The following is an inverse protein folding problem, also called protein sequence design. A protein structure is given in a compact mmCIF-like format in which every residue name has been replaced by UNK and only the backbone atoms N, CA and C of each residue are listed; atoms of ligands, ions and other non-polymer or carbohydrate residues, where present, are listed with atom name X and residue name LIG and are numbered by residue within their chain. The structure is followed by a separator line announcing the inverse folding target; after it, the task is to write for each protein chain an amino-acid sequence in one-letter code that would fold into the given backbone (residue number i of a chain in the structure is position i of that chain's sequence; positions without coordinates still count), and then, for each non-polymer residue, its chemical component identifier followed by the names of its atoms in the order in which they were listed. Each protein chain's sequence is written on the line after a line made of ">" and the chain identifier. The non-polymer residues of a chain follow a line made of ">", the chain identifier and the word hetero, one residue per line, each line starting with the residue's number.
data_IF_094551585202
#
_entry.id   IF_094551585202
#
_cell.length_a   1.000
_cell.length_b   1.000
_cell.length_c   1.000
_cell.angle_alpha   90.00
_cell.angle_beta   90.00
_cell.angle_gamma   90.00
#
_symmetry.space_group_name_H-M   'P 1'
#
loop_
_entity.id
_entity.type
_entity.pdbx_description
1 polymer ?
#
# COMPACT_ATOMS: atom_id res chain seq x y z
N UNK A 1 -18.43 4.83 1.48
CA UNK A 1 -17.14 4.74 2.09
C UNK A 1 -17.58 3.87 3.77
N UNK A 2 -18.13 4.13 4.88
CA UNK A 2 -18.76 3.25 6.00
C UNK A 2 -18.48 1.42 5.12
N UNK A 3 -19.12 1.07 4.34
CA UNK A 3 -19.30 -0.06 4.36
C UNK A 3 -17.89 -0.62 4.01
N UNK A 4 -16.67 0.03 3.42
CA UNK A 4 -15.21 -0.13 2.94
C UNK A 4 -14.50 -0.26 4.21
N UNK A 5 -15.22 0.38 5.05
CA UNK A 5 -14.92 0.48 6.44
C UNK A 5 -15.05 -1.24 7.33
N UNK A 6 -15.97 -1.48 7.04
CA UNK A 6 -16.68 -2.66 8.06
C UNK A 6 -16.16 -3.47 6.87
N UNK A 7 -15.97 -3.92 5.77
CA UNK A 7 -14.94 -4.72 5.03
C UNK A 7 -13.65 -4.76 5.61
N UNK A 8 -13.08 -3.65 6.00
CA UNK A 8 -11.51 -3.62 6.74
C UNK A 8 -11.65 -4.38 8.12
N UNK A 9 -12.89 -3.87 8.96
CA UNK A 9 -13.07 -4.59 10.40
C UNK A 9 -12.65 -6.02 9.95
N UNK A 10 -13.31 -6.91 9.15
CA UNK A 10 -13.69 -8.21 8.81
C UNK A 10 -12.34 -8.69 7.87
N UNK A 11 -11.47 -7.88 7.31
CA UNK A 11 -9.89 -8.51 7.08
C UNK A 11 -9.00 -8.79 8.16
N UNK A 12 -9.09 -10.02 8.21
CA UNK A 12 -8.19 -10.55 9.21
C UNK A 12 -6.58 -10.46 9.01
N UNK A 13 -6.12 -9.83 7.72
CA UNK A 13 -4.25 -9.49 7.44
C UNK A 13 -4.67 -7.78 8.03
N UNK A 14 -5.45 -7.02 8.48
CA UNK A 14 -5.35 -5.87 8.64
C UNK A 14 -5.23 -5.87 10.15
N UNK A 15 -4.21 -5.08 10.73
CA UNK A 15 -3.81 -4.39 11.87
C UNK A 15 -4.56 -3.29 12.64
N UNK A 16 -5.20 -3.65 13.52
CA UNK A 16 -6.44 -2.70 14.00
C UNK A 16 -5.32 -2.00 15.34
N UNK A 17 -5.84 -0.39 14.85
CA UNK A 17 -5.71 0.38 15.39
C UNK A 17 -6.57 1.43 15.73
N UNK A 18 -7.10 1.41 17.45
CA UNK A 18 -8.11 1.74 17.97
C UNK A 18 -7.40 2.89 18.93
N UNK A 19 -7.58 3.96 18.96
CA UNK A 19 -7.46 4.92 19.40
C UNK A 19 -9.12 6.01 20.37
N UNK A 20 -8.96 6.08 21.25
CA UNK A 20 -10.04 6.43 22.04
C UNK A 20 -11.43 7.22 21.14
N UNK A 21 -10.91 8.11 20.31
CA UNK A 21 -12.22 8.68 19.59
C UNK A 21 -12.20 8.34 18.02
N UNK A 22 -11.18 7.36 17.55
CA UNK A 22 -10.92 6.78 16.22
C UNK A 22 -10.90 5.36 16.07
N UNK A 23 -11.41 4.83 15.20
CA UNK A 23 -11.97 3.08 15.14
C UNK A 23 -10.58 3.12 13.76
N UNK A 24 -9.65 1.75 13.60
CA UNK A 24 -8.66 2.26 12.30
C UNK A 24 -8.41 0.78 11.95
N UNK A 25 -7.77 0.40 11.07
CA UNK A 25 -7.33 -0.63 10.35
C UNK A 25 -6.04 -0.32 9.13
N UNK A 26 -4.54 -0.91 9.36
CA UNK A 26 -3.69 -0.61 8.69
C UNK A 26 -3.51 -2.03 7.89
N UNK A 27 -3.31 -1.83 6.59
CA UNK A 27 -2.45 -3.29 5.75
C UNK A 27 -1.83 -2.67 4.41
N UNK A 28 -1.11 -3.65 4.48
CA UNK A 28 0.10 -2.71 3.19
C UNK A 28 0.41 -1.69 2.93
N UNK A 29 0.52 -0.90 4.26
CA UNK A 29 1.28 0.21 4.15
C UNK A 29 -0.44 1.75 3.65
N UNK A 30 -1.84 1.01 3.55
CA UNK A 30 -2.61 1.59 3.52
C UNK A 30 -3.73 1.70 4.92
N UNK A 31 -3.85 2.69 5.62
CA UNK A 31 -4.66 2.96 6.82
C UNK A 31 -6.00 3.25 6.23
N UNK A 32 -6.91 2.75 7.13
CA UNK A 32 -8.81 3.59 6.96
C UNK A 32 -8.64 3.90 8.27
N UNK A 33 -9.19 5.04 8.70
CA UNK A 33 -10.26 5.44 10.22
C UNK A 33 -11.24 5.98 9.84
N UNK A 34 -12.32 5.75 10.75
CA UNK A 34 -13.40 6.06 10.96
C UNK A 34 -13.68 6.96 12.30
N UNK A 35 -14.01 7.93 12.08
CA UNK A 35 -14.34 8.99 13.35
C UNK A 35 -15.82 8.85 13.94
N UNK A 36 -15.93 9.77 14.87
CA UNK A 36 -17.14 9.31 16.03
C UNK A 36 -18.52 9.74 15.06
N UNK A 37 -18.07 10.71 14.08
CA UNK A 37 -18.99 10.92 13.13
C UNK A 37 -19.39 10.41 11.94
N UNK A 38 -18.66 9.06 12.04
CA UNK A 38 -19.17 8.13 10.81
C UNK A 38 -17.67 8.21 9.12
N UNK A 39 -17.52 9.52 9.23
CA UNK A 39 -16.33 10.30 8.43
C UNK A 39 -15.50 9.22 8.36
N UNK A 40 -15.50 8.47 7.09
CA UNK A 40 -14.19 7.50 6.92
C UNK A 40 -12.99 8.30 6.01
N UNK A 41 -11.88 8.08 6.75
CA UNK A 41 -10.37 8.19 5.68
C UNK A 41 -10.07 7.22 5.24
N UNK A 42 -8.63 7.23 4.24
CA UNK A 42 -7.79 6.49 3.79
C UNK A 42 -6.47 7.07 3.48
N UNK A 43 -6.04 6.69 4.63
CA UNK A 43 -4.21 7.03 4.08
C UNK A 43 -3.21 5.86 3.76
N UNK A 44 -2.53 6.86 2.91
CA UNK A 44 -1.00 6.06 2.07
C UNK A 44 -0.06 6.40 3.18
N UNK A 45 0.42 5.07 3.63
CA UNK A 45 1.40 5.30 4.70
C UNK A 45 2.91 5.35 3.93
N UNK A 46 2.75 5.21 2.72
CA UNK A 46 3.88 4.41 2.13
C UNK A 46 4.37 5.62 0.89
N UNK A 47 3.76 6.55 0.92
CA UNK A 47 3.75 7.86 0.29
C UNK A 47 3.82 9.07 0.96
N UNK A 48 4.82 9.74 0.40
CA UNK A 48 5.85 11.39 0.89
C UNK A 48 6.38 10.53 2.80
N UNK A 49 6.47 11.83 2.88
CA UNK A 49 7.19 12.15 4.78
C UNK A 49 6.20 11.83 6.00
N UNK A 50 4.87 11.97 5.01
CA UNK A 50 3.87 11.90 6.60
C UNK A 50 2.75 11.07 5.60
N UNK A 51 2.04 10.06 6.79
CA UNK A 51 0.43 9.87 6.11
C UNK A 51 -0.10 10.92 5.41
N UNK A 52 -0.25 10.29 3.79
CA UNK A 52 -1.10 11.32 3.05
C UNK A 52 -2.63 10.94 2.93
N UNK A 53 -3.42 11.55 3.03
CA UNK A 53 -5.04 11.51 2.21
C UNK A 53 -5.02 10.41 0.78
N UNK A 54 -5.59 9.91 0.61
CA UNK A 54 -5.45 9.12 -0.97
C UNK A 54 -6.48 10.07 -1.51
N UNK A 55 -6.23 10.28 -3.15
CA UNK A 55 -6.88 10.97 -4.49
C UNK A 55 -8.14 10.59 -4.11
N UNK A 56 -8.86 11.62 -4.37
CA UNK A 56 -10.67 11.11 -4.95
C UNK A 56 -10.46 9.63 -5.96
N UNK A 57 -10.02 10.06 -7.06
CA UNK A 57 -9.68 8.57 -8.30
C UNK A 57 -9.56 7.18 -7.10
N UNK A 58 -8.24 7.57 -6.48
CA UNK A 58 -7.92 6.34 -5.52
C UNK A 58 -8.83 5.94 -4.69
N UNK A 59 -10.05 6.87 -3.96
CA UNK A 59 -11.15 6.76 -3.37
C UNK A 59 -12.39 5.61 -4.14
N UNK A 60 -12.61 5.98 -5.30
CA UNK A 60 -13.20 5.56 -6.56
C UNK A 60 -12.78 4.20 -6.86
N UNK A 61 -11.54 3.58 -6.71
CA UNK A 61 -10.95 2.20 -6.91
C UNK A 61 -11.77 0.99 -5.88
N UNK A 62 -11.30 2.16 -4.54
CA UNK A 62 -12.50 1.44 -3.16
C UNK A 62 -13.43 1.61 -3.13
N UNK A 63 -14.48 2.02 -3.86
CA UNK A 63 -16.16 2.02 -3.81
C UNK A 63 -16.45 1.22 -4.82
N UNK A 64 -15.86 1.48 -5.96
CA UNK A 64 -15.57 0.46 -7.52
C UNK A 64 -15.49 -1.50 -6.75
N UNK A 65 -14.86 -1.12 -5.83
CA UNK A 65 -13.76 -2.83 -5.86
C UNK A 65 -13.59 -3.35 -4.76
N UNK A 66 -13.88 -2.76 -3.90
CA UNK A 66 -14.22 -2.80 -2.55
C UNK A 66 -12.60 -2.94 -1.68
N UNK A 67 -12.76 -3.24 -0.62
CA UNK A 67 -11.42 -2.89 0.63
C UNK A 67 -10.21 -3.71 0.00
N UNK A 68 -10.21 -4.99 -0.17
CA UNK A 68 -8.86 -5.77 -0.55
C UNK A 68 -8.61 -5.37 -2.15
N UNK A 69 -9.35 -5.08 -2.42
CA UNK A 69 -8.76 -5.06 -4.21
C UNK A 69 -8.08 -3.44 -3.94
N UNK A 70 -8.77 -2.86 -3.35
CA UNK A 70 -8.27 -0.73 -3.02
C UNK A 70 -6.75 -0.83 -2.25
N UNK A 71 -6.60 -1.65 -1.50
CA UNK A 71 -5.51 -1.66 -0.67
C UNK A 71 -4.54 -2.44 -2.12
N UNK A 72 -4.85 -3.61 -1.80
CA UNK A 72 -3.74 -4.37 -2.79
C UNK A 72 -3.38 -3.29 -4.33
N UNK A 73 -4.26 -2.46 -4.95
CA UNK A 73 -3.93 -1.67 -6.29
C UNK A 73 -2.72 -0.62 -5.71
N UNK A 74 -3.15 0.15 -4.29
CA UNK A 74 -2.68 0.96 -4.02
C UNK A 74 -1.15 0.51 -3.75
N UNK A 75 -0.76 -0.04 -2.82
CA UNK A 75 0.51 -1.10 -2.40
C UNK A 75 1.10 -1.12 -3.56
N UNK A 76 0.76 -1.85 -4.69
CA UNK A 76 1.61 -1.56 -5.84
C UNK A 76 1.77 -0.82 -6.75
N UNK A 77 1.16 0.22 -7.18
CA UNK A 77 1.76 1.20 -7.23
C UNK A 77 2.67 1.99 -6.27
N UNK A 78 2.89 1.97 -4.60
CA UNK A 78 3.20 1.87 -4.09
C UNK A 78 5.57 1.63 -4.16
N UNK A 79 4.84 -0.03 -3.96
CA UNK A 79 6.03 -0.31 -5.18
C UNK A 79 7.03 -0.42 -5.99
N UNK A 80 5.95 -0.32 -7.06
CA UNK A 80 6.58 0.24 -8.42
C UNK A 80 7.58 1.74 -8.33
N UNK A 81 7.15 2.51 -7.90
CA UNK A 81 7.63 4.10 -7.35
C UNK A 81 8.71 3.61 -6.74
N UNK A 82 8.73 2.73 -5.37
CA UNK A 82 9.99 2.39 -5.25
C UNK A 82 10.89 1.80 -5.75
N UNK A 83 10.65 0.85 -6.35
CA UNK A 83 11.60 0.17 -7.46
C UNK A 83 11.94 1.08 -8.55
N UNK A 84 11.31 1.71 -8.77
CA UNK A 84 11.99 3.03 -10.26
C UNK A 84 12.95 3.85 -9.19
N UNK A 85 13.18 4.80 -7.94
CA UNK A 85 13.82 4.64 -7.17
C UNK A 85 14.69 4.50 -6.86
N UNK A 86 15.17 3.16 -6.40
CA UNK A 86 15.57 1.95 -6.33
C UNK A 86 16.85 2.11 -7.87
N UNK A 87 16.25 1.76 -8.84
CA UNK A 87 16.56 1.62 -10.11
C UNK A 87 17.50 2.57 -10.53
N UNK A 88 17.31 4.02 -10.33
CA UNK A 88 17.48 5.18 -10.53
C UNK A 88 18.92 5.11 -9.47
N UNK A 89 18.78 5.02 -7.96
CA UNK A 89 19.43 4.82 -7.13
C UNK A 89 20.87 4.06 -7.45
N UNK A 90 20.42 2.92 -7.68
CA UNK A 90 21.80 1.78 -8.87
C UNK A 90 21.96 2.25 -9.58
N UNK A 91 21.61 3.12 -10.84
CA UNK A 91 21.97 3.89 -11.87
C UNK A 91 22.97 4.94 -11.67
N UNK A 92 22.73 5.45 -10.55
CA UNK A 92 23.42 6.75 -10.03
C UNK A 92 24.97 6.40 -9.41
N UNK A 93 24.76 5.39 -8.39
CA UNK A 93 25.73 5.04 -8.12
C UNK A 93 26.80 3.97 -8.91
N UNK A 94 26.34 3.31 -9.83
CA UNK A 94 27.30 2.86 -10.72
C UNK A 94 27.77 3.64 -11.94
N UNK A 95 27.19 4.64 -12.13
CA UNK A 95 27.73 6.10 -12.52
C UNK A 95 28.82 7.05 -12.05
N UNK A 96 28.52 6.56 -10.65
CA UNK A 96 29.02 7.64 -9.82
C UNK A 96 30.26 7.13 -9.23
N UNK A 97 30.51 6.94 -7.72
CA UNK A 97 31.10 6.78 -6.58
C UNK A 97 31.64 5.21 -6.63
N UNK A 98 30.70 4.15 -7.52
CA UNK A 98 30.86 3.23 -7.44
C UNK A 98 31.25 1.78 -6.23
N UNK A 99 30.46 2.52 -5.04
CA UNK A 99 30.58 1.63 -3.28
C UNK A 99 29.85 0.51 -3.84
N UNK A 100 30.85 -0.44 -3.66
CA UNK A 100 30.18 -2.01 -3.50
C UNK A 100 29.39 -1.85 -2.67
N UNK A 101 29.66 -1.32 -1.39
CA UNK A 101 28.65 -1.81 -0.55
C UNK A 101 27.33 -1.18 -0.38
N UNK A 102 27.16 -0.12 -1.29
CA UNK A 102 25.88 0.45 -1.25
C UNK A 102 25.29 -0.02 -2.57
N UNK A 103 26.30 -0.48 -3.76
CA UNK A 103 25.52 -1.25 -4.51
C UNK A 103 24.66 -2.94 -4.16
N UNK A 104 25.39 -3.58 -3.30
CA UNK A 104 24.75 -4.98 -2.79
C UNK A 104 23.70 -4.37 -1.73
N UNK A 105 23.61 -3.30 -0.80
CA UNK A 105 22.56 -3.24 -0.40
C UNK A 105 21.37 -2.59 -1.01
N UNK A 106 21.58 -1.68 -2.22
CA UNK A 106 20.71 -1.19 -3.21
C UNK A 106 20.14 -2.59 -3.84
N UNK A 107 20.70 -3.53 -4.21
CA UNK A 107 20.51 -4.52 -4.87
C UNK A 107 19.52 -5.90 -3.71
N UNK A 108 19.87 -5.77 -2.62
CA UNK A 108 18.97 -6.87 -1.68
C UNK A 108 17.61 -5.60 -1.28
N UNK A 109 17.31 -4.44 -1.12
CA UNK A 109 16.15 -3.73 -0.92
C UNK A 109 15.14 -3.89 -2.33
N UNK A 110 16.16 -4.32 -3.63
CA UNK A 110 15.07 -4.24 -4.95
C UNK A 110 14.29 -5.66 -5.03
N UNK A 111 15.51 -6.39 -4.42
CA UNK A 111 14.81 -8.32 -4.46
C UNK A 111 13.71 -7.88 -3.28
N UNK A 112 13.65 -7.19 -2.09
CA UNK A 112 12.62 -7.27 -0.97
C UNK A 112 11.12 -6.81 -1.41
N UNK A 113 11.60 -5.54 -2.51
CA UNK A 113 10.58 -4.77 -2.67
C UNK A 113 9.78 -5.67 -4.07
N UNK A 114 10.77 -6.20 -4.56
CA UNK A 114 9.75 -6.99 -5.88
C UNK A 114 9.27 -8.31 -5.28
N UNK A 115 10.11 -8.90 -4.63
CA UNK A 115 9.05 -10.42 -3.72
C UNK A 115 7.89 -9.52 -3.19
N UNK A 116 7.53 -8.62 -2.57
CA UNK A 116 6.35 -7.62 -2.10
C UNK A 116 5.28 -7.61 -2.91
N UNK A 117 5.63 -6.61 -4.27
CA UNK A 117 5.10 -6.24 -5.28
C UNK A 117 4.72 -7.82 -6.02
N UNK A 118 5.29 -9.13 -6.27
CA UNK A 118 4.94 -9.97 -6.76
C UNK A 118 3.72 -10.91 -5.77
N UNK A 119 3.59 -10.79 -4.42
CA UNK A 119 3.12 -11.78 -3.76
C UNK A 119 1.85 -10.95 -3.82
N UNK A 120 2.08 -9.15 -3.58
CA UNK A 120 0.70 -8.38 -3.50
C UNK A 120 -0.34 -8.79 -4.70
N UNK A 121 0.68 -8.14 -6.00
CA UNK A 121 0.00 -9.36 -7.39
C UNK A 121 -0.98 -10.17 -7.44
N UNK A 122 -0.16 -11.58 -6.93
CA UNK A 122 -1.29 -12.70 -6.94
C UNK A 122 -2.37 -12.50 -5.72
N UNK A 123 -2.21 -11.26 -5.01
CA UNK A 123 -3.24 -11.38 -3.97
C UNK A 123 -4.58 -10.37 -4.84
N UNK A 124 -3.83 -9.88 -5.72
CA UNK A 124 -4.92 -9.11 -6.16
C UNK A 124 -5.46 -9.91 -7.42
N UNK A 125 -4.75 -10.71 -7.89
CA UNK A 125 -5.34 -11.51 -9.38
C UNK A 125 -6.64 -12.43 -8.35
N UNK A 126 -6.17 -12.99 -7.75
CA UNK A 126 -7.37 -13.59 -6.70
C UNK A 126 -8.20 -13.09 -6.02
N UNK A 127 -8.03 -11.79 -5.99
CA UNK A 127 -9.80 -11.12 -4.90
C UNK A 127 -10.31 -10.39 -6.65
N UNK A 128 -10.03 -10.34 -7.80
CA UNK A 128 -10.58 -10.02 -8.65
C UNK A 128 -11.31 -11.37 -9.32
N UNK A 129 -10.97 -12.56 -8.69
CA UNK A 129 -11.62 -13.85 -9.70
C UNK A 129 -12.69 -14.18 -8.53
N UNK A 130 -12.69 -13.81 -7.23
CA UNK A 130 -13.60 -13.90 -6.52
C UNK A 130 -15.01 -13.22 -6.42
N UNK A 131 -14.47 -12.03 -6.55
CA UNK A 131 -15.49 -11.10 -6.89
C UNK A 131 -16.57 -11.42 -8.32
N UNK A 132 -16.21 -12.27 -8.99
CA UNK A 132 -16.90 -12.48 -9.97
C UNK A 132 -18.22 -13.70 -9.67
N UNK A 133 -18.10 -14.49 -8.85
CA UNK A 133 -19.29 -15.27 -8.49
C UNK A 133 -20.28 -15.19 -7.59
#
# INVERSE_FOLDING_TARGET
>A
MVEIFNQASRDHSAVSMDSGEHQGFISYGIKIIKDRHNKVTILNTNKGEYYEEISDDEYDIFRDRGWLCGIYTLSLSSYKRKLDEITRRITDEVNGRRRKKVLVSLKEERDIFSSKYFKVNQLLIKSNQDGKR
#
